data_IF_437481515431
#
_entry.id   IF_437481515431
#
_cell.length_a   1.000
_cell.length_b   1.000
_cell.length_c   1.000
_cell.angle_alpha   90.00
_cell.angle_beta   90.00
_cell.angle_gamma   90.00
#
_symmetry.space_group_name_H-M   'P 1'
#
loop_
_entity.id
_entity.type
_entity.pdbx_description
1 polymer ?
#
# COMPACT_ATOMS: atom_id res chain seq x y z
N UNK A 1 16.55 53.54 -3.94
CA UNK A 1 16.29 52.14 -4.27
C UNK A 1 16.07 51.71 -6.59
N UNK A 2 16.88 51.14 -6.75
CA UNK A 2 16.72 50.77 -8.13
C UNK A 2 16.31 49.41 -8.30
N UNK A 3 15.01 49.52 -8.63
CA UNK A 3 13.89 48.51 -9.23
C UNK A 3 14.54 47.56 -10.33
N UNK A 4 15.03 46.23 -9.86
CA UNK A 4 15.89 45.89 -11.38
C UNK A 4 14.75 44.76 -12.09
N UNK A 5 14.50 45.78 -13.19
CA UNK A 5 13.51 45.39 -13.87
C UNK A 5 14.46 43.84 -14.59
N UNK A 6 13.98 42.89 -14.03
CA UNK A 6 13.95 41.50 -14.85
C UNK A 6 13.40 41.24 -16.24
N UNK A 7 13.86 41.35 -17.48
CA UNK A 7 13.43 40.87 -19.09
C UNK A 7 11.99 39.99 -18.68
N UNK A 8 10.88 40.40 -19.49
CA UNK A 8 10.11 39.36 -19.50
C UNK A 8 10.27 37.88 -20.32
N UNK A 9 11.69 38.18 -21.22
CA UNK A 9 12.52 36.81 -21.99
C UNK A 9 12.79 36.02 -21.18
N UNK A 10 13.51 36.72 -20.01
CA UNK A 10 14.86 36.16 -19.21
C UNK A 10 13.36 34.78 -17.62
N UNK A 11 12.25 35.65 -17.79
CA UNK A 11 11.42 34.99 -17.28
C UNK A 11 10.63 33.51 -18.10
N UNK A 12 10.33 34.09 -18.99
CA UNK A 12 9.93 32.98 -19.89
C UNK A 12 10.96 31.92 -19.75
N UNK A 13 12.04 32.03 -20.44
CA UNK A 13 13.19 31.32 -20.64
C UNK A 13 13.24 30.70 -19.55
N UNK A 14 13.58 31.21 -17.85
CA UNK A 14 13.55 30.40 -17.04
C UNK A 14 12.49 29.63 -16.49
N UNK A 15 10.96 29.67 -17.08
CA UNK A 15 9.69 28.96 -17.09
C UNK A 15 9.74 27.78 -17.72
N UNK A 16 10.22 27.99 -18.96
CA UNK A 16 10.30 27.27 -19.97
C UNK A 16 11.36 26.25 -19.61
N UNK A 17 12.51 26.42 -19.06
CA UNK A 17 13.26 25.88 -18.86
C UNK A 17 13.23 25.20 -17.59
N UNK A 18 12.04 25.27 -16.39
CA UNK A 18 11.88 24.87 -15.27
C UNK A 18 10.44 23.58 -15.75
N UNK A 19 9.90 23.88 -16.96
CA UNK A 19 8.77 23.17 -17.55
C UNK A 19 9.46 21.83 -18.05
N UNK A 20 10.78 21.74 -19.11
CA UNK A 20 11.00 21.23 -19.86
C UNK A 20 12.34 20.03 -18.81
N UNK A 21 12.60 20.76 -17.77
CA UNK A 21 13.45 19.50 -16.14
C UNK A 21 12.39 18.97 -15.70
N UNK A 22 10.67 19.50 -15.69
CA UNK A 22 9.65 18.57 -14.95
C UNK A 22 9.35 17.70 -16.17
N UNK A 23 9.02 17.92 -17.18
CA UNK A 23 8.81 17.01 -17.99
C UNK A 23 9.62 16.11 -18.17
N UNK A 24 10.69 16.23 -18.18
CA UNK A 24 12.31 15.33 -18.57
C UNK A 24 12.27 14.09 -17.23
N UNK A 25 12.14 14.78 -15.50
CA UNK A 25 11.89 14.06 -14.62
C UNK A 25 10.37 13.24 -14.69
N UNK A 26 9.66 13.47 -15.32
CA UNK A 26 7.92 12.55 -15.70
C UNK A 26 8.65 11.53 -16.71
N UNK A 27 9.34 11.75 -17.55
CA UNK A 27 9.89 10.74 -18.60
C UNK A 27 9.81 9.20 -18.11
N UNK A 28 9.81 8.33 -18.26
CA UNK A 28 9.92 6.81 -17.66
C UNK A 28 12.06 6.80 -17.84
N UNK A 29 12.87 7.39 -18.48
CA UNK A 29 14.40 7.44 -18.33
C UNK A 29 14.32 8.08 -17.00
N UNK A 30 13.88 9.21 -16.74
CA UNK A 30 13.74 10.56 -15.06
C UNK A 30 13.61 9.44 -14.40
N UNK A 31 12.63 8.79 -14.48
CA UNK A 31 12.13 8.32 -13.35
C UNK A 31 13.02 6.77 -12.89
N UNK A 32 13.44 6.20 -13.75
CA UNK A 32 14.49 5.46 -13.52
C UNK A 32 15.93 5.63 -12.79
N UNK A 33 16.16 6.89 -13.40
CA UNK A 33 17.22 7.73 -12.67
C UNK A 33 17.12 8.15 -11.18
N UNK A 34 15.87 8.27 -11.33
CA UNK A 34 15.27 8.98 -9.42
C UNK A 34 15.25 7.98 -8.58
N UNK A 35 14.40 6.54 -8.97
CA UNK A 35 14.82 5.28 -8.62
C UNK A 35 15.55 4.86 -8.48
N UNK A 36 17.24 4.79 -9.07
CA UNK A 36 18.37 4.13 -8.61
C UNK A 36 19.31 4.96 -7.96
N UNK A 37 19.15 6.70 -7.97
CA UNK A 37 20.31 7.41 -7.37
C UNK A 37 19.14 7.77 -6.02
N UNK A 38 18.13 7.52 -5.52
CA UNK A 38 17.57 7.35 -4.12
C UNK A 38 18.43 6.36 -3.52
N UNK A 39 18.69 7.05 -2.30
CA UNK A 39 19.22 6.03 -1.46
C UNK A 39 18.13 5.70 -0.41
N UNK A 40 17.54 4.30 -0.76
CA UNK A 40 15.97 4.03 -0.17
C UNK A 40 16.73 2.79 1.00
N UNK A 41 15.96 2.47 2.09
CA UNK A 41 16.17 2.22 3.30
C UNK A 41 16.56 0.34 2.42
N UNK A 42 18.09 0.05 2.99
CA UNK A 42 18.34 -1.67 2.77
C UNK A 42 17.05 -2.70 2.82
N UNK A 43 17.18 -3.82 2.30
CA UNK A 43 16.20 -4.64 3.06
C UNK A 43 17.22 -5.93 3.73
N UNK A 44 17.07 -6.80 4.29
CA UNK A 44 17.81 -7.80 5.18
C UNK A 44 17.79 -8.35 4.20
N UNK A 45 19.11 -9.75 4.52
CA UNK A 45 19.86 -10.79 3.73
C UNK A 45 19.08 -11.54 2.78
N UNK A 46 17.79 -11.73 3.39
CA UNK A 46 16.46 -12.56 2.05
C UNK A 46 15.95 -11.57 1.43
N UNK A 47 16.16 -10.16 1.24
CA UNK A 47 15.95 -9.18 0.12
C UNK A 47 13.98 -9.39 0.36
N UNK A 48 14.19 -9.11 1.54
CA UNK A 48 12.02 -9.29 1.80
C UNK A 48 11.84 -8.89 3.50
N UNK A 49 12.50 -7.68 3.95
CA UNK A 49 11.92 -7.00 4.80
C UNK A 49 12.96 -5.43 4.72
N UNK A 50 12.66 -4.87 4.90
CA UNK A 50 13.11 -3.66 4.85
C UNK A 50 13.70 -3.31 6.35
N UNK A 51 14.67 -3.30 6.51
CA UNK A 51 15.92 -2.93 7.67
C UNK A 51 15.87 -1.30 8.23
N UNK A 52 15.73 -0.51 8.93
CA UNK A 52 15.83 0.75 9.00
C UNK A 52 17.38 0.74 8.97
N UNK A 53 17.67 1.92 8.53
CA UNK A 53 19.08 2.57 8.19
C UNK A 53 20.28 2.95 9.30
N UNK A 54 19.73 3.81 10.50
CA UNK A 54 19.47 3.82 11.72
C UNK A 54 19.70 3.10 12.49
N UNK A 55 18.60 2.40 13.03
CA UNK A 55 18.67 1.51 14.31
C UNK A 55 18.89 -0.15 13.82
N UNK A 56 18.93 -0.17 12.46
CA UNK A 56 19.53 -1.55 12.20
C UNK A 56 18.52 -2.54 12.39
N UNK A 57 16.96 -2.24 12.54
CA UNK A 57 15.98 -3.22 12.56
C UNK A 57 15.05 -3.46 11.70
N UNK A 58 15.08 -4.86 11.53
CA UNK A 58 14.03 -5.61 10.68
C UNK A 58 12.47 -5.00 10.62
N UNK A 59 11.81 -4.84 9.49
CA UNK A 59 9.79 -4.25 9.70
C UNK A 59 9.82 -3.16 10.67
N UNK A 60 10.88 -2.40 10.86
CA UNK A 60 10.75 -1.08 10.95
C UNK A 60 11.30 -0.06 9.87
N UNK A 61 10.21 1.11 9.94
CA UNK A 61 10.57 2.51 8.88
C UNK A 61 11.09 3.43 9.65
N UNK A 62 11.61 3.98 9.65
CA UNK A 62 12.19 5.72 10.08
C UNK A 62 10.96 6.31 9.58
N UNK A 63 10.54 7.23 9.78
CA UNK A 63 9.31 8.08 9.66
C UNK A 63 9.55 8.97 9.09
N UNK A 64 10.58 9.48 9.31
CA UNK A 64 10.85 11.04 8.23
C UNK A 64 11.42 10.99 7.04
N UNK A 65 11.18 9.45 6.48
CA UNK A 65 12.12 9.16 5.06
C UNK A 65 11.04 9.71 3.89
N UNK A 66 11.75 9.77 2.63
CA UNK A 66 10.59 10.50 1.54
C UNK A 66 10.79 8.17 0.50
N UNK A 67 11.47 7.61 0.63
CA UNK A 67 11.60 6.63 0.36
C UNK A 67 10.24 6.18 -0.16
N UNK A 68 8.85 5.90 0.33
CA UNK A 68 7.56 6.05 0.23
C UNK A 68 7.03 6.64 -1.09
N UNK A 69 7.39 8.29 -0.75
CA UNK A 69 6.87 8.82 -2.03
C UNK A 69 7.55 8.59 -3.14
N UNK A 70 8.90 8.33 -3.02
CA UNK A 70 9.66 8.44 -3.93
C UNK A 70 9.25 6.86 -5.26
N UNK A 71 8.78 5.31 -4.32
CA UNK A 71 8.55 4.56 -4.68
C UNK A 71 6.56 4.98 -5.51
N UNK A 72 6.20 5.00 -4.31
CA UNK A 72 4.47 5.14 -4.56
C UNK A 72 4.73 6.37 -5.69
N UNK A 73 5.27 7.66 -6.07
CA UNK A 73 5.17 8.84 -7.48
C UNK A 73 5.98 7.92 -8.73
N UNK A 74 6.36 6.69 -8.44
CA UNK A 74 7.48 6.57 -9.24
C UNK A 74 6.39 5.23 -10.07
N UNK A 75 5.82 4.54 -9.12
CA UNK A 75 4.55 3.92 -9.85
C UNK A 75 3.39 4.38 -10.19
N UNK A 76 3.22 5.77 -10.11
CA UNK A 76 2.07 6.33 -10.35
C UNK A 76 2.55 6.72 -11.49
N UNK A 77 3.31 7.16 -11.94
CA UNK A 77 3.96 8.20 -13.28
C UNK A 77 4.17 7.40 -14.29
N UNK A 78 4.69 5.88 -14.19
CA UNK A 78 4.60 5.01 -15.15
C UNK A 78 3.44 4.22 -15.36
N UNK A 79 2.94 4.31 -14.30
CA UNK A 79 1.02 4.01 -14.75
C UNK A 79 0.62 5.13 -15.65
N UNK A 80 0.39 6.23 -15.60
CA UNK A 80 0.10 7.10 -15.92
C UNK A 80 0.55 7.70 -17.51
N UNK A 81 2.17 7.43 -17.52
CA UNK A 81 2.84 7.02 -19.00
C UNK A 81 1.90 5.98 -19.89
N UNK A 82 1.28 4.70 -19.29
CA UNK A 82 0.46 4.36 -19.57
C UNK A 82 0.65 3.39 -20.41
N UNK A 83 -0.08 2.49 -21.53
CA UNK A 83 0.46 1.83 -22.88
C UNK A 83 1.23 2.02 -23.66
N UNK A 84 1.67 3.50 -24.28
CA UNK A 84 1.97 4.10 -25.15
C UNK A 84 3.73 3.73 -24.68
N UNK A 85 3.79 4.15 -23.62
CA UNK A 85 5.66 3.82 -23.21
C UNK A 85 5.91 2.49 -22.61
N UNK A 86 4.96 1.63 -22.79
CA UNK A 86 5.30 0.24 -22.22
C UNK A 86 6.24 -0.60 -22.38
N UNK A 87 7.33 -0.28 -24.29
CA UNK A 87 8.41 -0.94 -24.36
C UNK A 87 9.51 -0.19 -23.69
N UNK A 88 9.90 0.94 -22.97
CA UNK A 88 10.05 2.04 -22.01
C UNK A 88 10.13 1.40 -20.66
N UNK A 89 8.87 1.20 -20.23
CA UNK A 89 8.76 0.43 -18.99
C UNK A 89 9.48 -0.77 -18.42
N UNK A 90 9.25 -1.95 -19.90
CA UNK A 90 9.69 -2.79 -20.26
C UNK A 90 11.03 -3.43 -19.97
N UNK A 91 11.56 -2.27 -20.38
CA UNK A 91 13.04 -2.33 -20.49
C UNK A 91 13.67 -2.06 -18.73
N UNK A 92 13.13 -1.59 -17.78
CA UNK A 92 13.52 -1.45 -16.42
C UNK A 92 13.32 -2.45 -15.99
N UNK A 93 12.90 -3.63 -16.69
CA UNK A 93 12.86 -5.26 -15.85
C UNK A 93 14.29 -5.76 -15.69
N UNK A 94 15.18 -5.43 -16.48
CA UNK A 94 16.53 -5.20 -16.61
C UNK A 94 17.52 -4.92 -16.30
N UNK A 95 17.02 -3.68 -15.70
CA UNK A 95 17.73 -2.37 -15.49
C UNK A 95 18.92 -3.33 -14.00
N UNK A 96 20.06 -2.52 -13.69
CA UNK A 96 20.81 -2.97 -12.81
C UNK A 96 20.37 -2.83 -11.21
N UNK A 97 19.47 -1.67 -11.02
CA UNK A 97 18.91 -1.22 -9.75
C UNK A 97 17.51 -1.62 -9.62
N UNK A 98 17.33 -2.96 -8.35
CA UNK A 98 16.77 -4.13 -7.85
C UNK A 98 15.17 -2.77 -8.06
N UNK A 99 15.49 -1.58 -7.38
CA UNK A 99 13.92 -0.71 -7.22
C UNK A 99 13.25 -0.11 -8.79
N UNK A 100 13.96 -0.12 -9.43
CA UNK A 100 13.90 0.19 -10.83
C UNK A 100 12.92 -0.87 -11.39
N UNK A 101 13.71 -2.49 -11.01
CA UNK A 101 12.78 -3.41 -11.85
C UNK A 101 11.72 -3.94 -11.15
N UNK A 102 11.68 -3.89 -9.61
CA UNK A 102 10.68 -4.02 -8.92
C UNK A 102 9.56 -2.94 -9.46
N UNK A 103 9.33 -1.93 -9.34
CA UNK A 103 8.43 -0.25 -9.84
C UNK A 103 8.07 -0.52 -11.36
N UNK A 104 8.90 -0.90 -12.04
CA UNK A 104 8.27 -1.63 -13.58
C UNK A 104 7.51 -2.46 -14.02
N UNK A 105 7.99 -3.63 -12.60
CA UNK A 105 6.91 -5.33 -12.88
C UNK A 105 6.02 -4.62 -12.28
N UNK A 106 5.30 -3.70 -10.95
CA UNK A 106 4.37 -3.40 -10.26
C UNK A 106 3.25 -2.30 -11.58
N UNK A 107 4.19 -1.53 -12.29
CA UNK A 107 3.57 -0.74 -13.40
C UNK A 107 2.60 -1.83 -14.13
N UNK A 108 3.46 -2.59 -14.74
CA UNK A 108 3.34 -3.12 -15.81
C UNK A 108 1.90 -3.91 -15.54
N UNK A 109 1.58 -4.63 -14.20
CA UNK A 109 0.93 -5.16 -13.68
C UNK A 109 -0.58 -4.87 -13.64
N UNK A 110 -0.32 -3.33 -13.24
CA UNK A 110 -1.27 -2.69 -13.13
C UNK A 110 -2.18 -2.04 -14.93
N UNK A 111 -1.23 -1.76 -15.21
CA UNK A 111 -1.48 -2.09 -16.81
C UNK A 111 -1.62 -2.41 -17.43
N UNK A 112 -1.94 -3.86 -16.70
CA UNK A 112 -2.03 -5.21 -17.55
C UNK A 112 -1.56 -5.39 -18.96
N UNK A 113 -0.14 -5.16 -19.23
CA UNK A 113 0.75 -4.95 -20.38
C UNK A 113 1.36 -6.75 -20.68
N UNK A 114 0.42 -7.13 -21.03
CA UNK A 114 0.47 -8.46 -21.89
C UNK A 114 1.70 -8.84 -22.61
N UNK A 115 2.52 -7.73 -23.26
CA UNK A 115 3.38 -7.62 -24.21
C UNK A 115 4.90 -7.79 -23.52
N UNK A 116 4.72 -7.92 -22.12
CA UNK A 116 5.60 -8.00 -21.04
C UNK A 116 6.09 -9.24 -20.20
N UNK A 117 4.67 -9.97 -20.51
CA UNK A 117 4.69 -11.80 -19.98
C UNK A 117 5.83 -12.02 -20.07
N UNK A 118 6.95 -12.32 -21.43
CA UNK A 118 7.89 -12.86 -21.62
C UNK A 118 9.17 -12.64 -20.25
N UNK A 119 9.03 -11.32 -20.52
CA UNK A 119 10.16 -10.60 -20.00
C UNK A 119 9.79 -10.55 -18.19
N UNK A 120 8.17 -10.47 -17.93
CA UNK A 120 8.39 -11.01 -16.13
C UNK A 120 8.57 -12.46 -15.81
N UNK A 121 8.14 -13.25 -16.87
CA UNK A 121 8.59 -14.53 -16.27
C UNK A 121 9.84 -14.74 -16.39
N UNK A 122 10.74 -14.03 -16.95
CA UNK A 122 12.55 -13.99 -16.84
C UNK A 122 12.83 -13.69 -15.45
N UNK A 123 12.09 -12.25 -15.09
CA UNK A 123 12.67 -11.99 -13.58
C UNK A 123 12.31 -13.14 -12.60
N UNK A 124 10.98 -13.65 -12.66
CA UNK A 124 10.87 -14.71 -11.68
C UNK A 124 11.44 -15.96 -11.93
N UNK A 125 12.12 -16.01 -12.86
CA UNK A 125 12.99 -17.14 -13.25
C UNK A 125 14.78 -16.84 -12.37
N UNK A 126 15.04 -16.08 -13.06
CA UNK A 126 16.06 -15.41 -12.53
C UNK A 126 16.44 -14.63 -11.91
N UNK A 127 15.91 -13.57 -11.51
CA UNK A 127 16.06 -12.10 -10.30
C UNK A 127 16.76 -12.83 -9.22
N UNK A 128 18.10 -11.92 -9.21
CA UNK A 128 18.71 -12.46 -7.39
C UNK A 128 17.64 -11.99 -6.37
N UNK A 129 17.08 -10.71 -6.43
CA UNK A 129 16.16 -10.34 -5.23
C UNK A 129 14.91 -10.85 -5.16
N UNK A 130 14.20 -11.23 -3.98
CA UNK A 130 12.96 -11.61 -3.74
C UNK A 130 11.76 -10.98 -4.28
N UNK A 131 12.01 -9.52 -3.59
CA UNK A 131 10.95 -8.87 -3.65
C UNK A 131 10.27 -8.43 -4.88
N UNK A 132 11.88 -8.35 -5.82
CA UNK A 132 11.74 -8.50 -7.61
C UNK A 132 11.10 -9.67 -7.94
N UNK A 133 11.42 -10.61 -7.67
CA UNK A 133 10.56 -11.85 -8.37
C UNK A 133 9.08 -11.82 -7.65
N UNK A 134 8.94 -11.58 -6.42
CA UNK A 134 7.31 -11.42 -6.02
C UNK A 134 6.84 -10.17 -6.60
N UNK A 135 6.95 -9.05 -7.10
CA UNK A 135 6.32 -8.35 -7.76
C UNK A 135 6.46 -8.66 -9.25
N UNK A 136 6.64 -9.19 -9.67
CA UNK A 136 6.70 -9.53 -11.50
C UNK A 136 5.77 -11.29 -10.75
N UNK A 137 5.55 -11.67 -10.31
CA UNK A 137 4.55 -12.90 -9.97
C UNK A 137 3.41 -12.30 -9.68
N UNK A 138 3.42 -11.07 -9.01
CA UNK A 138 2.02 -10.01 -8.90
C UNK A 138 1.16 -10.10 -10.23
N UNK A 139 2.31 -9.33 -10.73
CA UNK A 139 2.09 -8.52 -12.12
C UNK A 139 1.53 -9.64 -13.22
N UNK A 140 2.09 -10.71 -13.30
CA UNK A 140 1.42 -11.96 -13.91
C UNK A 140 0.05 -12.40 -13.30
N UNK A 141 -0.15 -12.86 -11.96
CA UNK A 141 -1.46 -12.89 -11.55
C UNK A 141 -2.40 -11.67 -12.08
N UNK A 142 -2.82 -10.61 -11.86
CA UNK A 142 -2.99 -9.12 -12.02
C UNK A 142 -3.05 -9.38 -13.81
N UNK A 143 -2.33 -9.67 -14.79
CA UNK A 143 -2.27 -9.90 -15.56
C UNK A 143 -3.59 -11.25 -16.12
N UNK A 144 -3.53 -11.71 -15.11
CA UNK A 144 -4.78 -12.97 -15.63
C UNK A 144 -3.47 -14.02 -16.51
N UNK A 145 -2.03 -14.47 -16.79
CA UNK A 145 -1.29 -14.83 -17.47
C UNK A 145 -1.49 -16.37 -17.37
N UNK A 146 -2.42 -17.12 -18.00
CA UNK A 146 -2.30 -18.87 -18.09
C UNK A 146 -1.19 -18.92 -18.88
N UNK A 147 -0.83 -18.71 -19.61
CA UNK A 147 0.58 -19.21 -20.27
C UNK A 147 1.85 -19.27 -18.87
N UNK A 148 1.62 -18.29 -18.07
CA UNK A 148 2.84 -18.67 -16.84
C UNK A 148 2.07 -19.57 -15.77
N UNK A 149 1.35 -20.13 -15.61
CA UNK A 149 0.76 -20.94 -14.88
C UNK A 149 1.60 -22.51 -14.18
N UNK A 150 2.44 -22.90 -15.58
CA UNK A 150 3.55 -24.15 -14.94
C UNK A 150 5.03 -23.34 -14.66
N UNK A 151 5.02 -22.20 -14.38
CA UNK A 151 6.05 -21.35 -13.63
C UNK A 151 5.78 -21.64 -12.79
N UNK A 152 4.43 -20.37 -12.67
CA UNK A 152 4.36 -20.56 -10.94
C UNK A 152 4.23 -21.51 -10.49
N UNK A 153 3.63 -22.78 -10.74
CA UNK A 153 3.59 -23.71 -10.12
C UNK A 153 4.85 -24.36 -9.83
N UNK A 154 6.00 -24.65 -10.59
CA UNK A 154 7.41 -25.09 -10.56
C UNK A 154 7.90 -23.82 -9.45
N UNK A 155 7.43 -23.01 -9.17
CA UNK A 155 8.18 -21.50 -8.50
C UNK A 155 7.70 -21.26 -7.15
N UNK A 156 6.09 -21.93 -6.51
CA UNK A 156 5.57 -21.88 -5.62
C UNK A 156 6.19 -23.61 -4.77
N UNK A 157 6.91 -24.41 -5.67
CA UNK A 157 7.10 -25.80 -5.10
C UNK A 157 8.66 -25.19 -4.79
N UNK A 158 9.35 -24.47 -5.38
CA UNK A 158 11.11 -24.64 -5.45
C UNK A 158 11.58 -23.35 -5.34
N UNK A 159 10.97 -22.28 -5.43
CA UNK A 159 11.56 -20.80 -4.91
C UNK A 159 11.82 -21.23 -3.99
N UNK A 160 13.36 -20.36 -3.45
CA UNK A 160 14.01 -20.18 -2.42
C UNK A 160 13.08 -19.33 -1.02
N UNK A 161 12.82 -18.65 -1.59
CA UNK A 161 11.97 -17.70 -0.69
C UNK A 161 10.35 -18.12 -0.06
N UNK A 162 10.17 -18.01 0.56
CA UNK A 162 8.84 -18.24 0.83
C UNK A 162 7.24 -17.33 0.84
N UNK A 163 8.42 -16.24 0.85
CA UNK A 163 7.12 -14.98 0.48
C UNK A 163 7.23 -15.35 -1.22
N UNK A 164 7.87 -15.62 -2.10
CA UNK A 164 7.69 -15.90 -3.93
C UNK A 164 6.98 -16.69 -3.87
N UNK A 165 6.86 -18.07 -2.86
CA UNK A 165 6.19 -18.86 -2.94
C UNK A 165 4.77 -18.76 -2.73
N UNK A 166 4.55 -17.88 -1.75
CA UNK A 166 3.31 -17.64 -1.06
C UNK A 166 2.83 -16.73 -2.15
N UNK A 167 3.41 -15.80 -3.28
CA UNK A 167 3.04 -15.31 -4.25
C UNK A 167 2.70 -15.66 -4.88
N UNK A 168 3.15 -16.84 -5.56
CA UNK A 168 2.66 -17.61 -6.51
C UNK A 168 1.49 -18.56 -6.17
N UNK A 169 1.36 -19.03 -5.32
CA UNK A 169 -0.02 -19.33 -4.68
C UNK A 169 -1.21 -18.60 -5.12
N UNK A 170 -0.88 -16.95 -4.62
CA UNK A 170 -1.79 -16.12 -4.58
C UNK A 170 -2.04 -16.07 -6.43
N UNK A 171 -1.24 -16.04 -6.85
CA UNK A 171 -1.37 -15.37 -8.54
C UNK A 171 -1.94 -16.56 -9.29
N UNK A 172 -1.54 -17.80 -8.78
CA UNK A 172 -2.35 -19.16 -9.79
C UNK A 172 -3.47 -18.92 -9.13
N UNK A 173 -4.13 -18.71 -7.97
CA UNK A 173 -5.71 -18.77 -7.82
C UNK A 173 -6.28 -17.61 -8.73
N UNK A 174 -5.38 -16.42 -8.19
CA UNK A 174 -5.99 -15.05 -9.45
C UNK A 174 -6.03 -15.39 -11.06
N UNK A 175 -5.71 -16.24 -11.22
CA UNK A 175 -5.35 -16.46 -12.83
C UNK A 175 -6.35 -17.34 -12.90
N UNK A 176 -6.68 -18.00 -12.51
CA UNK A 176 -7.15 -19.65 -12.59
C UNK A 176 -8.68 -19.18 -12.23
N UNK A 177 -9.20 -17.97 -11.76
CA UNK A 177 -10.22 -17.86 -10.68
C UNK A 177 -10.52 -16.05 -11.84
N UNK A 178 -9.92 -15.85 -12.56
CA UNK A 178 -9.82 -14.37 -13.66
C UNK A 178 -10.26 -13.04 -12.83
N UNK A 179 -9.72 -13.50 -11.81
CA UNK A 179 -9.54 -12.16 -10.66
C UNK A 179 -8.65 -10.83 -10.89
N UNK A 180 -8.15 -10.72 -12.44
CA UNK A 180 -7.07 -9.55 -12.85
C UNK A 180 -7.65 -8.36 -12.32
N UNK A 181 -6.46 -7.50 -12.43
CA UNK A 181 -6.70 -5.86 -12.30
C UNK A 181 -7.88 -5.34 -12.17
N UNK A 182 -8.70 -4.78 -11.19
CA UNK A 182 -9.91 -3.80 -11.73
C UNK A 182 -9.19 -2.44 -12.41
N UNK A 183 -10.39 -1.73 -13.23
CA UNK A 183 -10.33 -0.90 -13.35
C UNK A 183 -10.11 0.27 -12.50
N UNK A 184 -10.94 0.32 -11.05
CA UNK A 184 -10.55 0.98 -10.09
C UNK A 184 -9.22 1.61 -9.72
N UNK A 185 -8.61 0.33 -9.25
CA UNK A 185 -7.45 0.08 -9.28
C UNK A 185 -6.21 1.03 -10.35
N UNK A 186 -6.48 0.77 -11.46
CA UNK A 186 -5.86 1.63 -12.66
C UNK A 186 -6.36 2.88 -12.18
N UNK A 187 -7.49 3.27 -12.21
CA UNK A 187 -7.90 4.52 -11.77
C UNK A 187 -7.57 5.29 -10.21
N UNK A 188 -7.63 4.50 -9.55
CA UNK A 188 -7.01 4.99 -8.44
C UNK A 188 -4.99 5.33 -8.63
N UNK A 189 -4.18 4.55 -9.04
CA UNK A 189 -2.97 5.07 -9.54
C UNK A 189 -3.30 6.18 -10.30
N UNK A 190 -3.71 6.40 -11.44
CA UNK A 190 -4.19 7.37 -12.34
C UNK A 190 -4.34 9.28 -11.49
N UNK A 191 -5.14 8.67 -10.61
CA UNK A 191 -5.25 9.61 -9.81
C UNK A 191 -4.82 10.52 -8.61
N UNK A 192 -4.11 9.98 -8.11
CA UNK A 192 -3.12 10.34 -7.06
C UNK A 192 -2.26 11.34 -6.98
N UNK A 193 -2.35 12.50 -6.30
CA UNK A 193 -2.66 13.62 -6.16
C UNK A 193 -1.40 13.74 -4.97
N UNK A 194 -0.27 13.90 -5.59
CA UNK A 194 1.42 14.13 -4.34
C UNK A 194 0.77 15.36 -3.41
N UNK A 195 -0.33 16.56 -4.45
CA UNK A 195 -0.32 17.55 -2.94
C UNK A 195 -0.94 17.85 -1.68
N UNK A 196 -1.65 16.26 -1.89
CA UNK A 196 -2.78 15.87 -0.67
C UNK A 196 -1.80 15.04 0.68
N UNK A 197 -0.99 14.63 0.21
CA UNK A 197 0.09 13.62 1.00
C UNK A 197 0.44 14.38 2.10
N UNK A 198 0.00 13.65 3.54
CA UNK A 198 0.13 14.16 5.27
C UNK A 198 -0.34 15.85 4.73
N UNK A 199 -1.74 15.38 4.47
CA UNK A 199 -2.45 17.14 4.89
C UNK A 199 -3.52 17.10 5.80
N UNK A 200 -3.78 15.92 6.51
CA UNK A 200 -4.86 15.64 7.61
C UNK A 200 -3.95 15.68 8.96
N UNK A 201 -4.30 16.56 9.84
CA UNK A 201 -3.84 16.16 11.31
C UNK A 201 -5.06 16.82 12.43
N UNK A 202 -4.83 16.08 13.47
CA UNK A 202 -5.63 15.89 14.20
C UNK A 202 -6.52 17.49 14.62
N UNK A 203 -7.58 17.85 14.31
CA UNK A 203 -8.17 19.26 14.96
C UNK A 203 -8.51 19.24 13.41
N UNK A 204 -8.57 19.07 12.16
CA UNK A 204 -8.88 19.12 11.14
C UNK A 204 -10.33 18.18 10.79
N UNK A 205 -10.98 19.20 10.02
CA UNK A 205 -12.22 18.24 9.30
C UNK A 205 -11.62 17.47 8.47
N UNK A 206 -12.18 16.09 8.47
CA UNK A 206 -12.11 14.76 7.92
C UNK A 206 -12.10 15.24 6.16
N UNK A 207 -11.16 14.95 5.19
CA UNK A 207 -11.55 14.77 3.70
C UNK A 207 -12.50 13.84 3.51
N UNK A 208 -13.72 14.21 3.08
CA UNK A 208 -14.35 13.27 2.32
C UNK A 208 -14.26 12.47 1.41
N UNK A 209 -14.66 11.33 1.42
CA UNK A 209 -13.88 10.48 0.84
C UNK A 209 -15.01 9.26 0.07
N UNK A 210 -15.08 8.19 -0.75
CA UNK A 210 -15.65 7.31 -0.84
C UNK A 210 -14.64 5.89 -1.12
N UNK A 211 -15.76 5.02 -0.84
CA UNK A 211 -14.60 3.31 -1.00
C UNK A 211 -15.34 2.67 -1.28
N UNK A 212 -15.30 1.39 -2.12
CA UNK A 212 -15.84 0.06 -1.88
C UNK A 212 -15.07 -0.59 -1.07
N UNK A 213 -15.91 -1.45 -0.58
CA UNK A 213 -16.06 -2.65 0.12
C UNK A 213 -15.05 -3.93 -0.53
N UNK A 214 -15.04 -5.09 0.08
CA UNK A 214 -14.47 -6.02 -0.65
C UNK A 214 -15.91 -6.62 -1.45
N UNK A 215 -17.22 -6.38 -1.16
CA UNK A 215 -18.53 -6.83 -1.89
C UNK A 215 -18.71 -6.29 -2.70
N UNK A 216 -17.95 -4.85 -3.36
CA UNK A 216 -18.12 -3.80 -3.82
C UNK A 216 -19.34 -3.01 -3.76
N UNK A 217 -19.75 -2.80 -2.23
CA UNK A 217 -20.85 -1.95 -1.67
C UNK A 217 -19.73 -0.52 -1.01
N UNK A 218 -20.14 0.80 -1.50
CA UNK A 218 -19.93 2.02 -1.59
C UNK A 218 -20.41 2.24 -0.06
N UNK A 219 -18.94 3.09 0.03
CA UNK A 219 -19.26 3.38 1.61
C UNK A 219 -18.32 5.16 1.45
N UNK A 220 -19.44 5.74 2.07
CA UNK A 220 -18.77 7.69 2.08
C UNK A 220 -18.75 7.97 3.19
N UNK A 221 -17.59 8.97 3.68
CA UNK A 221 -17.47 9.18 5.10
C UNK A 221 -18.51 10.01 5.47
N UNK A 222 -18.75 11.13 4.92
CA UNK A 222 -19.85 12.26 5.57
C UNK A 222 -21.25 11.63 5.39
N UNK A 223 -21.65 10.88 4.96
CA UNK A 223 -23.08 9.19 5.61
C UNK A 223 -22.91 9.50 7.75
N UNK A 224 -21.40 9.50 7.79
CA UNK A 224 -21.52 9.15 9.23
C UNK A 224 -21.59 10.63 9.75
N UNK A 225 -21.15 11.90 9.47
CA UNK A 225 -21.39 13.06 10.11
C UNK A 225 -22.66 13.53 10.37
N UNK A 226 -22.67 14.25 11.86
CA UNK A 226 -23.71 14.40 12.84
C UNK A 226 -24.00 13.04 13.60
N UNK A 227 -23.71 11.83 12.78
CA UNK A 227 -24.68 10.52 13.77
C UNK A 227 -23.73 9.77 14.66
N UNK A 228 -22.14 9.13 13.53
CA UNK A 228 -21.31 8.17 14.63
C UNK A 228 -20.15 8.61 14.49
N UNK A 229 -19.29 8.00 15.88
CA UNK A 229 -17.71 8.36 15.08
C UNK A 229 -17.42 7.62 13.62
N UNK A 230 -16.18 7.21 13.64
CA UNK A 230 -15.46 6.61 12.37
C UNK A 230 -14.30 6.33 13.24
N UNK A 231 -13.96 5.28 13.43
CA UNK A 231 -12.56 4.84 13.09
C UNK A 231 -12.37 4.11 11.87
N UNK A 232 -11.30 3.97 11.74
CA UNK A 232 -10.24 3.92 10.35
C UNK A 232 -9.21 2.95 10.81
N UNK A 233 -8.99 1.87 10.37
CA UNK A 233 -7.77 0.62 10.34
C UNK A 233 -7.10 0.26 9.36
N UNK A 234 -6.33 1.01 9.03
CA UNK A 234 -5.41 0.64 7.69
C UNK A 234 -4.41 -0.36 8.85
N UNK A 235 -4.80 -1.85 7.68
CA UNK A 235 -4.19 -2.97 8.43
C UNK A 235 -2.70 -3.29 6.98
N UNK A 236 -2.04 -4.55 7.07
CA UNK A 236 -1.42 -4.73 6.27
C UNK A 236 -1.52 -5.46 4.91
N UNK A 237 -1.97 -6.70 5.13
CA UNK A 237 -2.78 -7.64 4.54
C UNK A 237 -2.60 -8.60 5.21
N UNK A 238 -3.03 -9.85 4.49
CA UNK A 238 -3.46 -11.46 4.54
C UNK A 238 -2.41 -12.27 5.28
N UNK A 239 -1.03 -12.07 4.88
CA UNK A 239 -0.34 -13.13 5.57
C UNK A 239 0.20 -11.98 7.71
N UNK A 240 -0.75 -10.92 7.65
CA UNK A 240 -0.46 -10.52 8.70
C UNK A 240 -0.75 -10.67 10.20
N UNK A 241 -0.23 -11.43 11.35
CA UNK A 241 -0.66 -12.15 12.58
C UNK A 241 -1.41 -11.01 13.74
N UNK A 242 -0.80 -9.86 13.46
CA UNK A 242 -1.13 -8.91 14.52
C UNK A 242 -2.74 -8.35 13.80
N UNK A 243 -2.77 -7.90 12.47
CA UNK A 243 -3.90 -7.64 11.59
C UNK A 243 -5.37 -8.52 12.02
N UNK A 244 -4.72 -10.34 12.16
CA UNK A 244 -5.26 -11.25 11.97
C UNK A 244 -6.38 -11.36 13.94
N UNK A 245 -4.99 -10.71 14.85
CA UNK A 245 -5.44 -10.63 16.01
C UNK A 245 -6.38 -9.58 16.74
N UNK A 246 -6.35 -8.15 15.89
CA UNK A 246 -6.95 -7.17 16.03
C UNK A 246 -8.60 -7.58 15.54
N UNK A 247 -8.49 -8.41 14.19
CA UNK A 247 -10.09 -8.71 13.61
C UNK A 247 -10.70 -9.09 14.82
N UNK A 248 -10.09 -10.57 15.58
CA UNK A 248 -10.70 -11.11 16.28
C UNK A 248 -11.18 -10.11 17.91
N UNK A 249 -10.15 -9.23 18.22
CA UNK A 249 -10.56 -8.48 19.51
C UNK A 249 -12.23 -7.68 19.02
N UNK A 250 -12.03 -7.11 17.38
CA UNK A 250 -13.18 -6.40 16.67
C UNK A 250 -14.35 -7.34 17.58
N UNK A 251 -14.55 -8.58 16.84
CA UNK A 251 -15.56 -9.73 16.63
C UNK A 251 -15.90 -10.12 18.09
N UNK A 252 -15.21 -9.62 18.95
CA UNK A 252 -15.59 -9.70 20.54
C UNK A 252 -16.39 -8.65 20.95
N UNK A 253 -15.86 -7.37 20.39
CA UNK A 253 -16.45 -5.71 20.47
C UNK A 253 -17.85 -5.35 19.69
N UNK A 254 -18.27 -6.44 19.30
CA UNK A 254 -19.26 -5.62 18.06
C UNK A 254 -20.54 -4.74 19.42
N UNK A 255 -20.85 -5.11 20.00
CA UNK A 255 -21.95 -4.68 20.78
C UNK A 255 -21.48 -2.89 21.43
N UNK A 256 -19.91 -3.38 21.37
CA UNK A 256 -19.19 -2.09 22.47
C UNK A 256 -19.16 -1.24 21.61
N UNK A 257 -18.69 -1.13 20.21
CA UNK A 257 -18.52 0.00 19.46
C UNK A 257 -19.98 0.64 18.75
N UNK A 258 -20.93 -0.30 18.91
CA UNK A 258 -22.22 -0.16 18.90
C UNK A 258 -22.59 1.21 19.85
N UNK A 259 -22.87 0.45 21.41
CA UNK A 259 -23.16 1.22 22.15
C UNK A 259 -22.45 2.81 22.47
N UNK A 260 -20.67 2.42 21.68
CA UNK A 260 -20.21 3.70 22.01
C UNK A 260 -20.99 4.51 20.39
N UNK A 261 -21.66 4.42 19.88
CA UNK A 261 -22.22 4.96 18.77
C UNK A 261 -21.13 5.11 17.53
N UNK A 262 -20.26 4.11 17.37
CA UNK A 262 -18.98 4.04 16.03
C UNK A 262 -19.34 3.38 15.48
N UNK A 263 -18.80 3.44 14.25
CA UNK A 263 -18.88 2.56 13.02
C UNK A 263 -17.02 2.56 12.62
N UNK A 264 -16.96 1.17 12.02
CA UNK A 264 -15.58 0.55 12.38
C UNK A 264 -15.27 0.12 10.90
N UNK A 265 -13.97 0.63 10.32
CA UNK A 265 -13.59 0.43 8.99
C UNK A 265 -12.05 -0.27 9.46
N UNK A 266 -11.83 -1.62 8.15
CA UNK A 266 -10.73 -1.23 8.03
C UNK A 266 -10.34 -1.69 7.09
N UNK A 267 -8.58 -1.25 6.54
CA UNK A 267 -8.36 -0.95 4.86
C UNK A 267 -7.28 -1.69 4.70
N UNK A 268 -6.84 -1.31 3.54
CA UNK A 268 -5.79 -1.86 2.80
C UNK A 268 -5.56 -0.89 1.62
N UNK A 269 -4.41 -1.03 1.29
CA UNK A 269 -3.71 -0.72 -0.36
C UNK A 269 -3.83 -1.32 -1.42
N UNK A 270 -4.68 -2.37 -1.21
CA UNK A 270 -4.25 -3.70 -2.40
C UNK A 270 -5.81 -3.26 -2.94
N UNK A 271 -6.18 -4.33 -4.52
CA UNK A 271 -7.24 -4.59 -5.39
C UNK A 271 -8.09 -5.23 -4.63
N UNK A 272 -9.50 -5.55 -5.34
CA UNK A 272 -10.29 -6.59 -4.63
C UNK A 272 -9.95 -7.87 -4.36
N UNK A 273 -9.62 -8.73 -5.00
CA UNK A 273 -8.70 -9.57 -4.86
C UNK A 273 -8.17 -9.69 -3.56
N UNK A 274 -7.82 -9.41 -3.46
CA UNK A 274 -6.71 -8.99 -2.29
C UNK A 274 -7.28 -9.04 -0.97
N UNK A 275 -7.95 -8.09 -0.65
CA UNK A 275 -8.51 -7.48 0.32
C UNK A 275 -9.94 -8.55 -0.03
N UNK A 276 -10.24 -9.43 -0.91
CA UNK A 276 -11.23 -10.31 0.15
C UNK A 276 -10.40 -11.68 0.32
N UNK A 277 -9.10 -11.90 0.03
CA UNK A 277 -8.60 -12.74 0.63
C UNK A 277 -8.23 -12.53 2.28
N UNK A 278 -7.66 -11.38 2.14
CA UNK A 278 -7.85 -10.88 3.66
C UNK A 278 -9.15 -11.02 4.63
N UNK A 279 -10.35 -10.72 4.22
CA UNK A 279 -11.60 -11.20 4.64
C UNK A 279 -12.04 -12.78 4.74
N UNK A 280 -11.24 -13.90 3.73
CA UNK A 280 -11.68 -15.15 3.79
C UNK A 280 -12.12 -15.30 2.59
N UNK A 281 -12.73 -14.39 1.72
CA UNK A 281 -13.61 -14.45 0.13
C UNK A 281 -13.34 -15.07 -0.52
N UNK A 282 -11.80 -15.63 -0.69
CA UNK A 282 -11.33 -16.09 -1.83
C UNK A 282 -10.09 -17.26 -1.14
N UNK A 283 -8.76 -17.14 -1.82
CA UNK A 283 -7.86 -18.18 -1.56
C UNK A 283 -7.51 -18.17 -0.01
N UNK A 284 -7.51 -19.55 1.16
CA UNK A 284 -6.80 -19.49 2.08
C UNK A 284 -5.66 -20.07 1.63
N UNK A 285 -4.42 -18.85 1.81
CA UNK A 285 -3.38 -19.15 1.96
C UNK A 285 -2.57 -20.41 3.46
N UNK A 286 -1.69 -20.90 3.00
CA UNK A 286 -1.23 -21.29 4.25
C UNK A 286 -0.39 -20.51 5.33
N UNK A 287 -0.54 -19.73 6.25
CA UNK A 287 0.02 -18.67 6.82
C UNK A 287 1.02 -19.52 7.87
N UNK A 288 1.88 -19.24 8.23
CA UNK A 288 2.33 -19.97 9.41
C UNK A 288 2.04 -20.20 10.72
N UNK A 289 1.38 -18.85 10.86
CA UNK A 289 0.55 -18.05 12.37
C UNK A 289 -0.78 -19.25 12.63
N UNK A 290 -0.87 -19.67 11.54
CA UNK A 290 -2.51 -20.29 11.34
C UNK A 290 -2.26 -21.61 12.38
N UNK A 291 -2.72 -21.79 13.41
CA UNK A 291 -3.32 -23.20 13.27
C UNK A 291 -4.34 -24.05 12.87
N UNK A 292 -5.68 -23.18 12.25
CA UNK A 292 -6.66 -23.41 12.06
C UNK A 292 -6.90 -22.86 11.18
N UNK A 293 -8.08 -23.33 10.47
CA UNK A 293 -8.85 -22.30 9.11
C UNK A 293 -8.96 -20.92 9.96
N UNK A 294 -8.83 -19.65 9.32
CA UNK A 294 -9.30 -18.21 9.95
C UNK A 294 -10.56 -18.39 8.91
N UNK A 295 -10.94 -19.11 8.12
CA UNK A 295 -12.19 -19.21 7.16
C UNK A 295 -13.32 -19.37 8.39
N UNK A 296 -12.93 -20.39 8.77
CA UNK A 296 -14.07 -21.40 9.62
C UNK A 296 -14.00 -20.68 10.83
N UNK A 297 -12.67 -20.35 11.11
CA UNK A 297 -12.48 -19.81 12.48
C UNK A 297 -13.67 -18.41 12.64
N UNK A 298 -13.22 -17.63 11.70
CA UNK A 298 -14.25 -16.08 12.06
C UNK A 298 -15.01 -15.55 11.24
N UNK A 299 -14.16 -15.59 10.24
CA UNK A 299 -14.58 -14.81 8.89
C UNK A 299 -16.28 -14.34 8.70
N UNK A 300 -16.92 -15.20 9.04
CA UNK A 300 -18.28 -15.03 9.36
C UNK A 300 -18.90 -14.10 10.31
N UNK A 301 -17.95 -13.85 11.53
CA UNK A 301 -18.29 -12.81 12.20
C UNK A 301 -17.60 -11.47 12.07
N UNK A 302 -17.05 -10.99 11.03
CA UNK A 302 -16.38 -9.59 10.44
C UNK A 302 -17.71 -9.32 10.27
N UNK A 303 -18.47 -8.24 11.75
CA UNK A 303 -19.81 -7.10 11.55
C UNK A 303 -19.21 -6.21 10.81
N UNK A 304 -17.97 -5.65 10.73
CA UNK A 304 -17.47 -4.09 10.11
C UNK A 304 -17.10 -4.39 8.67
N UNK A 305 -17.07 -3.60 7.63
CA UNK A 305 -16.52 -3.20 6.35
C UNK A 305 -15.02 -3.09 6.45
N UNK A 306 -14.84 -4.35 5.06
CA UNK A 306 -12.95 -3.84 5.10
C UNK A 306 -13.00 -3.20 3.56
N UNK A 307 -12.80 -1.91 3.72
CA UNK A 307 -12.54 -1.27 2.65
C UNK A 307 -11.23 -1.43 1.46
N UNK A 308 -11.14 -0.78 0.46
CA UNK A 308 -10.32 -0.99 -0.62
C UNK A 308 -9.47 0.37 -0.98
N UNK A 309 -8.55 0.64 0.20
CA UNK A 309 -7.69 2.31 -0.22
C UNK A 309 -6.72 2.12 -1.72
N UNK A 310 -7.21 1.71 -2.77
CA UNK A 310 -6.63 1.12 -3.65
C UNK A 310 -5.23 2.61 -4.17
N UNK A 311 -4.50 1.58 -4.60
CA UNK A 311 -3.15 2.86 -4.17
C UNK A 311 -2.73 3.86 -3.39
N UNK A 312 -3.51 3.76 -2.16
CA UNK A 312 -3.35 4.67 -0.86
C UNK A 312 -3.96 5.75 -0.57
N UNK A 313 -4.64 6.30 -1.58
CA UNK A 313 -5.62 7.31 -2.03
C UNK A 313 -5.74 8.01 -0.69
N UNK A 314 -6.72 7.29 -0.03
CA UNK A 314 -7.24 7.82 1.40
C UNK A 314 -6.08 8.15 2.46
N UNK A 315 -5.53 6.95 2.48
CA UNK A 315 -4.88 6.85 3.42
C UNK A 315 -3.46 7.98 3.63
N UNK A 316 -2.93 7.76 2.12
CA UNK A 316 -1.66 8.89 1.73
C UNK A 316 -1.68 10.27 2.61
N UNK A 317 -2.72 11.16 2.50
CA UNK A 317 -3.74 11.56 3.06
C UNK A 317 -3.51 12.02 4.70
N UNK A 318 -3.69 11.18 5.35
CA UNK A 318 -3.99 10.88 6.73
C UNK A 318 -2.18 10.40 7.41
N UNK A 319 -1.30 10.12 6.66
CA UNK A 319 0.17 10.06 6.90
C UNK A 319 0.26 8.14 7.08
N UNK A 320 -0.51 7.00 6.31
CA UNK A 320 -0.54 5.75 6.18
C UNK A 320 0.95 5.48 5.40
N UNK A 321 1.43 6.48 4.39
CA UNK A 321 2.52 6.54 3.46
C UNK A 321 2.68 4.96 3.07
N UNK A 322 1.85 4.96 2.01
CA UNK A 322 1.26 3.59 1.06
C UNK A 322 3.42 3.51 0.65
N UNK A 323 3.12 2.04 0.40
CA UNK A 323 4.66 1.44 0.16
C UNK A 323 6.04 1.82 1.01
N UNK A 324 5.66 2.13 2.20
CA UNK A 324 6.79 2.57 3.33
C UNK A 324 7.92 1.79 3.38
N UNK A 325 7.37 -0.03 3.55
CA UNK A 325 8.67 -0.39 3.84
C UNK A 325 8.30 -1.73 3.37
N UNK A 326 8.84 -2.60 2.99
CA UNK A 326 8.71 -4.14 2.68
C UNK A 326 8.77 -4.89 3.89
N UNK A 327 7.43 -5.93 3.93
CA UNK A 327 7.38 -7.36 4.98
C UNK A 327 6.95 -8.21 3.93
N UNK A 328 7.12 -9.28 4.50
CA UNK A 328 7.05 -10.81 3.12
C UNK A 328 7.16 -10.53 2.16
N UNK A 329 8.32 -9.80 1.38
CA UNK A 329 8.78 -9.52 0.01
C UNK A 329 7.78 -8.92 -0.70
N UNK A 330 6.74 -7.32 -0.10
CA UNK A 330 5.86 -6.63 -0.68
C UNK A 330 5.95 -5.35 0.22
N UNK A 331 5.94 -4.35 -0.52
CA UNK A 331 5.62 -3.24 -0.17
C UNK A 331 4.34 -2.94 0.00
N UNK A 332 3.77 -2.28 1.68
CA UNK A 332 2.88 -2.53 1.89
C UNK A 332 2.56 -0.76 2.73
N UNK A 333 1.57 -0.17 3.29
CA UNK A 333 1.50 0.80 4.00
C UNK A 333 2.03 1.06 5.13
N UNK A 334 2.11 1.80 6.22
CA UNK A 334 2.14 2.02 7.51
C UNK A 334 1.07 1.36 8.30
N UNK A 335 0.90 0.58 9.26
CA UNK A 335 -0.56 0.50 9.86
C UNK A 335 -0.79 1.62 10.65
N UNK A 336 -2.46 2.22 10.90
CA UNK A 336 -2.74 3.39 10.89
C UNK A 336 -4.14 3.20 11.59
N UNK A 337 -4.28 3.90 12.66
CA UNK A 337 -5.47 4.35 13.51
C UNK A 337 -5.70 5.65 13.42
N UNK A 338 -7.02 6.01 12.99
CA UNK A 338 -7.56 7.47 12.46
C UNK A 338 -9.07 7.35 13.36
N UNK A 339 -9.28 8.27 14.27
CA UNK A 339 -10.56 8.58 14.67
C UNK A 339 -11.31 9.95 14.38
N UNK A 340 -12.72 9.52 14.00
CA UNK A 340 -13.08 10.99 13.39
C UNK A 340 -14.50 10.94 14.26
N UNK A 341 -14.79 12.27 14.98
CA UNK A 341 -15.61 12.84 15.48
C UNK A 341 -17.30 12.71 14.99
N UNK A 342 -18.29 12.70 15.61
CA UNK A 342 -19.28 13.12 14.78
C UNK A 342 -19.68 14.31 13.88
N UNK A 343 -19.22 15.39 14.62
CA UNK A 343 -19.06 16.39 13.46
C UNK A 343 -17.78 16.37 12.46
N UNK A 344 -17.40 15.33 12.45
CA UNK A 344 -16.40 15.44 11.11
C UNK A 344 -15.08 15.51 11.53
N UNK A 345 -14.93 15.82 12.93
CA UNK A 345 -13.63 16.14 12.86
C UNK A 345 -12.43 15.39 13.45
N UNK A 346 -11.28 15.34 12.49
CA UNK A 346 -10.47 14.24 12.82
C UNK A 346 -9.89 14.30 14.39
N UNK A 347 -9.96 13.92 15.52
CA UNK A 347 -9.32 13.67 17.15
C UNK A 347 -8.23 12.75 16.91
N UNK A 348 -7.69 11.88 16.20
CA UNK A 348 -7.01 10.96 16.38
C UNK A 348 -6.23 10.40 15.56
N UNK A 349 -4.75 10.78 14.64
CA UNK A 349 -4.02 9.65 14.32
C UNK A 349 -3.08 9.05 14.54
N UNK A 350 -2.62 8.30 14.13
CA UNK A 350 -1.35 6.99 14.77
C UNK A 350 -0.91 6.49 13.40
N UNK A 351 -0.10 6.90 12.84
CA UNK A 351 0.63 5.98 11.93
C UNK A 351 1.90 4.85 12.80
N UNK A 352 1.39 3.79 12.88
CA UNK A 352 2.42 3.23 13.28
C UNK A 352 4.19 2.49 12.22
N UNK A 353 5.10 2.63 13.83
CA UNK A 353 6.61 2.45 13.05
C UNK A 353 6.35 0.87 12.75
N UNK A 354 5.72 0.34 13.45
CA UNK A 354 5.76 -1.11 12.69
C UNK A 354 4.42 -2.04 12.96
N UNK A 355 4.16 -3.34 12.98
CA UNK A 355 2.83 -4.30 12.84
C UNK A 355 1.90 -3.99 14.38
N UNK A 356 2.99 -3.69 15.80
CA UNK A 356 3.19 -3.65 16.88
C UNK A 356 2.72 -2.54 17.78
N UNK A 357 2.57 -1.47 17.43
CA UNK A 357 2.87 0.05 18.22
C UNK A 357 1.78 0.71 18.37
N UNK A 358 0.79 0.07 17.20
CA UNK A 358 -0.68 1.08 17.31
C UNK A 358 -1.27 0.54 18.66
N UNK A 359 -2.70 1.80 18.83
CA UNK A 359 -3.32 1.85 19.83
C UNK A 359 -4.20 0.32 19.87
N UNK A 360 -4.65 -1.03 21.08
CA UNK A 360 -5.22 -1.89 21.21
C UNK A 360 -6.75 -1.31 20.48
N UNK A 361 -7.30 -2.55 20.06
CA UNK A 361 -8.77 -2.39 20.06
C UNK A 361 -9.73 -1.95 21.06
N UNK A 362 -9.24 -2.14 22.18
CA UNK A 362 -9.81 -1.79 23.47
C UNK A 362 -9.36 -0.31 24.06
N UNK A 363 -8.16 0.08 23.94
CA UNK A 363 -7.73 1.50 24.09
C UNK A 363 -8.80 2.37 22.88
N UNK A 364 -8.26 1.85 21.45
CA UNK A 364 -9.08 2.99 20.43
C UNK A 364 -10.78 3.02 20.73
N UNK A 365 -11.26 2.02 21.77
CA UNK A 365 -12.66 2.61 21.94
C UNK A 365 -12.65 3.23 23.36
N UNK A 366 -11.63 2.76 24.06
CA UNK A 366 -11.24 4.13 25.43
C UNK A 366 -11.10 5.26 24.89
N UNK A 367 -10.66 5.67 23.90
CA UNK A 367 -10.39 7.46 23.67
C UNK A 367 -11.87 7.48 23.21
N UNK A 368 -12.31 7.22 22.64
CA UNK A 368 -14.08 7.23 22.41
C UNK A 368 -14.68 7.58 23.26
N UNK A 369 -15.01 6.44 23.79
CA UNK A 369 -15.72 6.51 25.80
C UNK A 369 -15.56 7.55 26.20
N UNK A 370 -13.66 8.56 26.58
CA UNK A 370 -13.49 8.78 27.57
C UNK A 370 -13.23 10.29 26.52
N UNK A 371 -13.12 10.68 25.36
CA UNK A 371 -12.63 11.78 24.93
C UNK A 371 -11.10 12.13 25.14
N UNK A 372 -10.33 11.34 25.59
CA UNK A 372 -8.83 11.59 25.55
C UNK A 372 -8.24 10.89 24.82
N UNK A 373 -7.44 11.16 23.57
CA UNK A 373 -6.98 11.05 22.54
C UNK A 373 -5.43 11.04 23.20
N UNK A 374 -4.91 11.23 23.99
CA UNK A 374 -3.34 11.22 24.23
C UNK A 374 -3.29 10.00 24.30
N UNK A 375 -1.87 9.19 23.87
CA UNK A 375 -1.46 8.00 23.28
C UNK A 375 0.22 8.09 23.32
N UNK A 376 1.07 7.32 23.91
CA UNK A 376 1.98 7.12 23.96
C UNK A 376 2.35 5.49 23.94
N UNK A 377 3.02 4.93 22.73
CA UNK A 377 3.36 3.60 22.82
C UNK A 377 5.02 3.46 23.23
N UNK A 378 4.97 2.96 24.40
CA UNK A 378 6.43 2.55 24.80
C UNK A 378 7.57 2.05 24.04
N UNK A 379 6.99 1.66 23.29
CA UNK A 379 8.17 1.21 21.84
C UNK A 379 8.35 2.25 20.80
N UNK A 380 7.23 2.90 20.87
CA UNK A 380 7.52 4.17 19.58
C UNK A 380 8.60 5.10 19.47
N UNK A 381 9.20 4.46 18.35
CA UNK A 381 10.78 4.97 17.78
C UNK A 381 10.23 6.59 17.50
N UNK A 382 10.90 7.61 18.61
CA UNK A 382 10.97 8.46 18.41
C UNK A 382 11.92 9.28 17.62
N UNK A 383 11.26 10.30 16.72
CA UNK A 383 12.30 11.06 15.57
C UNK A 383 12.87 11.84 16.99
N UNK A 384 14.21 11.70 16.74
CA UNK A 384 15.05 12.73 17.19
C UNK A 384 15.26 13.86 15.59
N UNK A 385 14.35 14.85 16.15
CA UNK A 385 14.65 15.75 14.66
C UNK A 385 15.74 16.93 14.64
#
# INVERSE_FOLDING_TARGET
>A
MKKIIIPLIVIQVFIGMNIKAQEKNRSVPGIFSKLAAHPFHPLNDENSMTVDRDLKKDGIADLDNDDWKVRLLAVRDLVRAGLNETAAIKAGLVHASPYVRQVSAKALGILRATQAIPELESVVKNDAVAIVRSQAVIALGQMESEQSLNLLREKLENDPSRDVQHQCELAIYQIENRMGVTRKNLEAWQALDETTFETVNPGDAAPDFTLDDTEGKQWQLSNYKNNKWVVLIWVFADWCPVCHGEFHDLMEMEDDFENAGAQVFTLEIHDTYRGRVMVGKELEPKYWFAKESFKDAYTSRIWWPHLLDRAGTVGAKFGTDPLAFSVHAEYINRPTTVIIDPKGIVRFIYPGTFWGDRPTIEQTLEFIKSGNFEFNHQRQLKVEK
#
